data_IF_524357973133
#
_entry.id   IF_524357973133
#
_cell.length_a   1.000
_cell.length_b   1.000
_cell.length_c   1.000
_cell.angle_alpha   90.00
_cell.angle_beta   90.00
_cell.angle_gamma   90.00
#
_symmetry.space_group_name_H-M   'P 1'
#
loop_
_entity.id
_entity.type
_entity.pdbx_description
1 polymer ?
#
# COMPACT_ATOMS: atom_id res chain seq x y z
N UNK A 1 -20.66 0.78 -23.85
CA UNK A 1 -20.50 -0.14 -23.78
C UNK A 1 -20.29 -0.79 -21.96
N UNK A 2 -20.89 -0.76 -21.48
CA UNK A 2 -21.20 -0.94 -19.91
C UNK A 2 -19.76 -1.92 -19.02
N UNK A 3 -18.83 -1.32 -19.22
CA UNK A 3 -17.63 -2.52 -18.29
C UNK A 3 -17.83 -2.20 -16.98
N UNK A 4 -18.42 -3.71 -17.02
CA UNK A 4 -18.59 -4.21 -15.67
C UNK A 4 -17.20 -4.91 -15.09
N UNK A 5 -16.22 -3.71 -14.94
CA UNK A 5 -14.87 -3.85 -13.55
C UNK A 5 -15.72 -4.58 -12.52
N UNK A 6 -15.42 -5.90 -11.89
CA UNK A 6 -15.64 -6.62 -11.01
C UNK A 6 -15.49 -5.22 -9.58
N UNK A 7 -16.89 -4.89 -9.21
CA UNK A 7 -17.57 -4.36 -8.61
C UNK A 7 -16.89 -4.21 -6.76
N UNK A 8 -16.39 -5.11 -6.63
CA UNK A 8 -15.59 -4.97 -5.21
C UNK A 8 -14.35 -5.45 -5.66
N UNK A 9 -13.06 -5.59 -4.63
CA UNK A 9 -11.76 -5.78 -4.30
C UNK A 9 -11.92 -7.08 -3.98
N UNK A 10 -11.21 -8.34 -4.85
CA UNK A 10 -10.73 -9.58 -4.42
C UNK A 10 -10.44 -10.18 -2.88
N UNK A 11 -11.46 -10.84 -2.25
CA UNK A 11 -11.59 -11.12 -0.90
C UNK A 11 -10.10 -11.43 -0.36
N UNK A 12 -9.89 -10.91 0.81
CA UNK A 12 -8.44 -10.96 1.40
C UNK A 12 -8.39 -12.57 2.01
N UNK A 13 -9.45 -13.01 2.77
CA UNK A 13 -9.43 -14.07 3.44
C UNK A 13 -9.42 -15.45 2.95
N UNK A 14 -9.49 -15.52 1.63
CA UNK A 14 -9.54 -16.19 0.46
C UNK A 14 -8.32 -16.26 -0.10
N UNK A 15 -7.24 -16.11 -0.09
CA UNK A 15 -5.50 -15.77 -0.49
C UNK A 15 -5.04 -16.88 0.04
N UNK A 16 -4.75 -17.88 -0.36
CA UNK A 16 -3.63 -19.04 -0.02
C UNK A 16 -2.78 -18.51 0.99
N UNK A 17 -2.68 -19.15 2.09
CA UNK A 17 -1.68 -19.34 3.19
C UNK A 17 -1.45 -18.38 4.08
N UNK A 18 -2.57 -17.01 3.59
CA UNK A 18 -2.95 -15.93 4.89
C UNK A 18 -3.78 -16.58 5.73
N UNK A 19 -3.48 -16.03 7.25
CA UNK A 19 -3.54 -16.39 8.29
C UNK A 19 -4.92 -15.18 9.27
N UNK A 20 -5.30 -15.56 10.31
CA UNK A 20 -6.38 -14.13 10.97
C UNK A 20 -5.39 -13.58 11.65
N UNK A 21 -3.99 -14.09 12.15
CA UNK A 21 -3.04 -12.84 12.55
C UNK A 21 -2.38 -11.76 11.32
N UNK A 22 -2.52 -12.34 10.21
CA UNK A 22 -1.68 -11.51 9.22
C UNK A 22 -2.30 -10.43 9.10
N UNK A 23 -3.95 -10.47 8.78
CA UNK A 23 -4.67 -10.07 8.33
C UNK A 23 -4.95 -9.03 9.48
N UNK A 24 -5.26 -9.19 11.00
CA UNK A 24 -5.06 -8.75 11.96
C UNK A 24 -3.99 -7.56 12.16
N UNK A 25 -3.05 -7.83 11.94
CA UNK A 25 -1.65 -7.14 11.74
C UNK A 25 -1.60 -6.38 10.64
N UNK A 26 -1.84 -6.90 9.41
CA UNK A 26 -2.08 -5.31 8.30
C UNK A 26 -3.37 -4.29 8.41
N UNK A 27 -4.16 -5.02 9.32
CA UNK A 27 -5.65 -4.22 9.33
C UNK A 27 -5.21 -3.11 10.32
N UNK A 28 -4.21 -3.57 11.32
CA UNK A 28 -3.81 -2.65 12.47
C UNK A 28 -3.11 -1.42 11.77
N UNK A 29 -2.45 -2.06 10.90
CA UNK A 29 -0.90 -0.84 10.30
C UNK A 29 -1.74 -0.05 9.68
N UNK A 30 -2.42 -0.54 8.76
CA UNK A 30 -2.90 0.37 7.72
C UNK A 30 -4.36 1.48 8.35
N UNK A 31 -4.84 1.06 9.19
CA UNK A 31 -5.26 2.06 10.65
C UNK A 31 -4.42 3.24 10.76
N UNK A 32 -3.58 2.60 10.99
CA UNK A 32 -2.35 3.68 11.83
C UNK A 32 -2.05 4.71 10.86
N UNK A 33 -1.66 4.05 9.90
CA UNK A 33 -1.44 4.55 8.49
C UNK A 33 -2.30 5.44 7.93
N UNK A 34 -3.33 5.39 8.09
CA UNK A 34 -4.55 6.29 7.52
C UNK A 34 -4.83 7.25 8.73
N UNK A 35 -4.88 6.79 10.14
CA UNK A 35 -4.62 7.95 11.20
C UNK A 35 -3.37 8.84 11.25
N UNK A 36 -2.49 8.75 10.57
CA UNK A 36 -1.33 9.70 10.42
C UNK A 36 -1.57 10.87 9.08
N UNK A 37 -2.59 10.10 8.09
CA UNK A 37 -2.81 11.06 7.02
C UNK A 37 -1.42 11.50 6.39
N UNK A 38 -0.79 10.77 6.28
CA UNK A 38 0.65 10.97 5.67
C UNK A 38 0.56 11.55 4.10
N UNK A 39 -0.74 11.15 3.27
CA UNK A 39 -1.10 12.48 2.02
C UNK A 39 -0.86 13.53 2.57
N UNK A 40 -1.16 14.30 3.37
CA UNK A 40 -0.86 15.51 3.44
C UNK A 40 0.44 16.00 3.13
N UNK A 41 1.43 15.80 3.84
CA UNK A 41 2.96 15.92 3.70
C UNK A 41 3.48 15.17 2.04
N UNK A 42 3.26 13.91 1.66
CA UNK A 42 3.61 12.88 1.49
C UNK A 42 3.12 12.69 -0.19
N UNK A 43 2.16 13.48 -0.36
CA UNK A 43 1.15 13.72 -1.60
C UNK A 43 1.75 13.66 -2.83
N UNK A 44 1.33 13.28 -4.12
CA UNK A 44 1.96 13.58 -5.57
C UNK A 44 3.03 12.66 -5.81
N UNK A 45 3.73 13.07 -6.59
CA UNK A 45 4.83 12.13 -7.27
C UNK A 45 5.78 11.58 -6.36
N UNK A 46 5.54 11.90 -4.67
CA UNK A 46 6.65 11.54 -4.04
C UNK A 46 6.58 9.83 -3.35
N UNK A 47 7.78 9.41 -3.85
CA UNK A 47 7.64 7.85 -3.51
C UNK A 47 8.94 7.45 -2.72
N UNK A 48 8.64 6.45 -2.10
CA UNK A 48 9.83 6.05 -1.13
C UNK A 48 9.97 4.54 -1.35
N UNK A 49 11.60 4.56 -1.29
CA UNK A 49 11.93 3.14 -1.45
C UNK A 49 11.83 2.21 -0.44
N UNK A 50 11.48 0.82 -0.26
CA UNK A 50 11.02 0.43 1.16
C UNK A 50 11.80 -0.97 0.51
N UNK A 51 13.29 -1.43 0.94
CA UNK A 51 13.78 -2.65 1.00
C UNK A 51 13.75 -3.50 2.52
N UNK A 52 13.16 -4.71 1.93
CA UNK A 52 13.40 -5.85 3.28
C UNK A 52 14.34 -6.74 2.76
N UNK A 53 15.78 -6.80 3.33
CA UNK A 53 16.84 -7.64 3.45
C UNK A 53 16.81 -9.08 2.77
N UNK A 54 15.36 -9.64 3.05
CA UNK A 54 14.84 -10.90 2.55
C UNK A 54 15.16 -10.96 0.94
N UNK A 55 14.59 -9.63 0.71
CA UNK A 55 13.66 -9.25 -1.26
C UNK A 55 15.05 -8.78 -1.94
N UNK A 56 15.48 -9.07 -3.43
CA UNK A 56 16.14 -8.94 -3.82
C UNK A 56 16.03 -7.21 -3.90
N UNK A 57 15.46 -6.84 -4.56
CA UNK A 57 14.79 -5.72 -4.91
C UNK A 57 14.18 -4.79 -3.67
N UNK A 58 14.50 -3.62 -3.82
CA UNK A 58 13.69 -2.10 -3.10
C UNK A 58 11.85 -2.02 -4.00
N UNK A 59 10.87 -2.16 -3.56
CA UNK A 59 9.49 -1.93 -3.91
C UNK A 59 9.31 -0.43 -3.50
N UNK A 60 8.58 0.36 -4.90
CA UNK A 60 8.66 1.86 -4.75
C UNK A 60 7.03 2.12 -4.13
N UNK A 61 6.99 2.60 -3.21
CA UNK A 61 5.91 3.07 -2.66
C UNK A 61 5.51 4.17 -3.16
N UNK A 62 4.46 4.70 -3.49
CA UNK A 62 4.12 6.06 -3.86
C UNK A 62 2.49 6.48 -2.72
N UNK A 63 2.48 7.53 -2.23
CA UNK A 63 1.42 7.78 -1.35
C UNK A 63 0.26 8.71 -2.08
N UNK A 64 -0.68 8.16 -1.71
CA UNK A 64 -1.89 8.45 -2.71
C UNK A 64 -2.59 9.48 -2.20
N UNK A 65 -3.48 10.45 -2.29
CA UNK A 65 -4.51 11.67 -1.55
C UNK A 65 -4.41 12.40 -1.67
N UNK A 66 -3.27 13.74 -2.47
CA UNK A 66 -2.88 14.78 -2.88
C UNK A 66 -4.18 15.58 -3.89
N UNK A 67 -5.03 14.48 -4.62
CA UNK A 67 -5.88 14.80 -5.48
C UNK A 67 -7.29 15.47 -4.52
N UNK A 68 -7.56 14.42 -3.32
CA UNK A 68 -8.33 14.64 -2.30
C UNK A 68 -9.53 13.43 -2.53
N UNK A 69 -9.46 12.25 -3.85
CA UNK A 69 -9.92 11.32 -4.34
C UNK A 69 -9.84 10.11 -4.18
N UNK A 70 -8.89 9.81 -3.48
CA UNK A 70 -8.57 8.22 -3.30
C UNK A 70 -7.23 8.27 -1.95
N UNK A 71 -7.91 8.10 -1.33
CA UNK A 71 -6.24 7.49 -0.34
C UNK A 71 -5.44 6.51 -0.25
N UNK A 72 -4.47 6.10 -0.12
CA UNK A 72 -3.96 4.87 0.04
C UNK A 72 -2.30 4.96 -0.38
N UNK A 73 -1.48 4.00 -0.61
CA UNK A 73 -0.45 3.47 -1.40
C UNK A 73 -0.59 2.93 -2.62
N UNK A 74 -0.16 3.09 -3.41
CA UNK A 74 0.76 2.41 -4.72
C UNK A 74 1.93 1.52 -4.47
N UNK A 75 2.31 0.34 -4.78
CA UNK A 75 3.38 -0.17 -4.91
C UNK A 75 3.88 -0.68 -5.83
N UNK A 76 4.91 -0.37 -6.43
CA UNK A 76 5.48 -0.79 -7.79
C UNK A 76 6.36 -1.85 -6.88
N UNK A 77 6.75 -3.31 -7.94
CA UNK A 77 7.66 -3.86 -7.60
C UNK A 77 8.96 -3.64 -7.87
N UNK A 78 9.52 -2.58 -8.45
CA UNK A 78 10.62 -1.95 -9.26
C UNK A 78 10.75 -0.59 -9.22
N UNK A 79 11.95 -0.48 -9.66
CA UNK A 79 12.12 0.85 -10.18
C UNK A 79 11.35 1.38 -11.40
N UNK A 80 11.94 -0.08 -12.40
CA UNK A 80 11.25 0.67 -14.18
C UNK A 80 10.47 0.40 -13.92
N UNK A 81 9.31 0.06 -13.25
CA UNK A 81 7.81 -0.09 -13.12
C UNK A 81 6.75 1.38 -12.84
N UNK A 82 7.85 1.72 -11.76
CA UNK A 82 7.03 2.92 -11.50
C UNK A 82 7.61 4.08 -12.64
N UNK A 83 9.16 3.95 -13.27
CA UNK A 83 9.19 4.76 -14.39
C UNK A 83 8.18 4.56 -15.60
N UNK A 84 7.66 3.39 -15.71
CA UNK A 84 6.86 2.93 -16.58
C UNK A 84 5.63 3.76 -16.55
N UNK A 85 5.12 3.65 -15.56
CA UNK A 85 3.94 4.22 -15.01
C UNK A 85 4.20 6.10 -15.19
N UNK A 86 5.33 7.06 -15.10
CA UNK A 86 5.08 8.24 -15.14
C UNK A 86 4.98 8.48 -16.61
N UNK A 87 5.94 7.62 -17.34
CA UNK A 87 5.98 7.55 -18.66
C UNK A 87 4.69 7.57 -19.84
N UNK A 88 4.41 6.48 -19.26
CA UNK A 88 2.76 6.13 -19.88
C UNK A 88 1.43 7.30 -19.66
N UNK A 89 1.79 7.71 -18.48
CA UNK A 89 0.79 8.61 -17.66
C UNK A 89 -0.51 8.10 -18.01
N UNK A 90 -0.93 7.31 -18.17
CA UNK A 90 -2.50 6.73 -18.23
C UNK A 90 -2.32 5.42 -17.31
N UNK A 91 -3.21 5.04 -16.01
CA UNK A 91 -3.26 3.80 -15.35
C UNK A 91 -3.72 2.73 -16.28
N UNK A 92 -4.75 3.08 -17.78
CA UNK A 92 -5.44 2.16 -18.09
C UNK A 92 -4.08 1.63 -18.74
N UNK A 93 -3.83 2.18 -19.78
CA UNK A 93 -2.44 1.93 -20.39
C UNK A 93 -1.30 0.89 -19.63
N UNK A 94 -1.11 1.99 -18.52
CA UNK A 94 -0.45 1.31 -17.26
C UNK A 94 -0.64 -0.11 -17.23
N UNK A 95 -2.03 -0.95 -16.74
CA UNK A 95 -2.57 -1.64 -16.42
C UNK A 95 -2.41 -3.15 -17.39
N UNK A 96 -1.88 -2.34 -18.81
CA UNK A 96 -2.02 -3.44 -19.91
C UNK A 96 -0.44 -4.02 -19.96
N UNK A 97 0.27 -3.14 -19.61
CA UNK A 97 1.91 -2.91 -19.89
C UNK A 97 2.36 -3.67 -18.45
N UNK A 98 1.90 -3.92 -17.37
CA UNK A 98 3.03 -3.58 -15.95
C UNK A 98 1.66 -4.45 -15.07
N UNK A 99 2.11 -4.79 -13.76
CA UNK A 99 1.41 -5.40 -12.53
C UNK A 99 1.43 -4.08 -10.95
N UNK A 100 1.11 -3.50 -10.50
CA UNK A 100 1.25 -3.33 -9.12
C UNK A 100 -0.01 -3.46 -8.23
N UNK A 101 0.60 -3.45 -6.84
CA UNK A 101 -0.12 -3.61 -5.62
C UNK A 101 -0.27 -2.70 -5.13
N UNK A 102 -2.23 -1.96 -4.91
CA UNK A 102 -2.77 -0.73 -4.12
C UNK A 102 -3.29 -1.15 -2.84
N UNK A 103 -2.76 -0.46 -2.23
CA UNK A 103 -3.87 -0.67 -0.79
C UNK A 103 -4.83 1.11 -1.08
N UNK A 104 -5.91 0.95 -1.13
CA UNK A 104 -7.06 1.88 -0.81
C UNK A 104 -7.56 2.00 0.04
N UNK A 105 -8.25 3.02 0.79
CA UNK A 105 -9.49 3.13 1.78
C UNK A 105 -10.84 3.33 1.09
N UNK A 106 -11.26 2.51 1.47
CA UNK A 106 -13.05 2.31 1.05
C UNK A 106 -14.08 2.54 2.25
N UNK A 107 -15.49 2.43 1.70
CA UNK A 107 -16.64 2.53 2.59
C UNK A 107 -16.83 0.63 2.28
N UNK A 108 -17.79 0.39 3.57
CA UNK A 108 -18.05 -1.35 3.70
C UNK A 108 -18.57 -1.97 2.16
N UNK A 109 -19.23 -1.08 2.23
CA UNK A 109 -20.34 -1.52 0.02
C UNK A 109 -18.97 -2.19 -0.72
N UNK A 110 -17.72 -1.37 -0.63
CA UNK A 110 -16.68 -1.74 -1.56
C UNK A 110 -15.93 -3.19 -0.72
N UNK A 111 -16.40 -3.78 0.23
CA UNK A 111 -15.30 -4.61 0.37
C UNK A 111 -16.24 -5.84 0.68
N UNK A 112 -15.81 -7.12 0.45
CA UNK A 112 -16.29 -8.40 0.16
C UNK A 112 -16.71 -8.92 1.31
N UNK A 113 -17.98 -9.42 1.14
CA UNK A 113 -18.52 -9.59 2.31
C UNK A 113 -17.82 -11.06 3.28
N UNK A 114 -17.03 -12.10 2.46
CA UNK A 114 -16.53 -12.81 3.72
C UNK A 114 -15.31 -11.70 4.15
N UNK A 115 -14.42 -10.81 3.98
CA UNK A 115 -13.42 -10.02 4.61
C UNK A 115 -14.49 -9.02 5.88
N UNK A 116 -15.77 -9.02 5.43
CA UNK A 116 -16.24 -8.01 6.57
C UNK A 116 -17.00 -8.99 8.12
N UNK A 117 -17.37 -10.16 7.18
CA UNK A 117 -17.73 -11.27 8.63
C UNK A 117 -16.35 -11.55 9.02
N UNK A 118 -15.18 -11.52 8.82
CA UNK A 118 -14.46 -12.05 9.47
C UNK A 118 -13.55 -10.57 10.38
N UNK A 119 -13.56 -9.32 9.73
CA UNK A 119 -13.49 -8.04 10.57
C UNK A 119 -14.28 -7.94 11.73
N UNK A 120 -15.89 -8.61 11.77
CA UNK A 120 -16.51 -8.98 12.59
C UNK A 120 -15.94 -9.58 13.58
N UNK A 121 -15.63 -10.62 13.00
CA UNK A 121 -15.59 -12.16 13.62
C UNK A 121 -14.30 -12.38 14.93
N UNK A 122 -13.03 -11.66 14.10
CA UNK A 122 -11.70 -11.53 14.87
C UNK A 122 -11.91 -9.80 14.92
N UNK A 123 -12.60 -9.17 15.13
CA UNK A 123 -12.39 -7.84 15.40
C UNK A 123 -11.38 -6.81 14.89
N UNK A 124 -10.97 -7.42 13.97
CA UNK A 124 -9.75 -6.29 13.32
C UNK A 124 -10.16 -5.01 13.24
N UNK A 125 -9.02 -4.14 13.75
CA UNK A 125 -8.88 -2.76 13.14
C UNK A 125 -9.49 -2.01 12.17
N UNK A 126 -10.35 -1.35 11.90
CA UNK A 126 -10.53 0.00 10.68
C UNK A 126 -10.56 1.00 11.61
N UNK A 127 -10.17 1.84 11.38
CA UNK A 127 -9.97 3.67 11.08
C UNK A 127 -11.08 4.12 11.22
N UNK A 128 -11.74 4.17 10.49
CA UNK A 128 -13.70 4.65 10.98
C UNK A 128 -14.21 3.71 9.41
N UNK A 129 -15.84 4.25 9.76
CA UNK A 129 -16.72 3.31 8.64
C UNK A 129 -16.18 3.74 7.07
N UNK A 130 -15.78 4.84 6.74
CA UNK A 130 -15.29 5.10 5.62
C UNK A 130 -13.67 4.43 5.34
N UNK A 131 -13.05 3.67 6.27
CA UNK A 131 -11.60 3.76 5.94
C UNK A 131 -11.18 2.17 6.02
N UNK A 132 -11.87 1.16 5.29
CA UNK A 132 -11.62 -0.23 4.99
C UNK A 132 -10.38 -0.43 4.07
N UNK A 133 -9.33 -0.96 4.41
CA UNK A 133 -8.47 -1.06 3.59
C UNK A 133 -8.81 -2.25 2.57
N UNK A 134 -8.75 -1.56 1.35
CA UNK A 134 -9.10 -2.66 -0.11
C UNK A 134 -7.50 -2.91 -0.26
N UNK A 135 -7.42 -4.16 -0.62
CA UNK A 135 -5.90 -4.21 -1.10
C UNK A 135 -5.89 -5.42 -2.52
N UNK A 136 -5.50 -5.17 -3.57
CA UNK A 136 -5.55 -5.52 -4.88
C UNK A 136 -4.34 -5.16 -5.49
N UNK A 137 -4.15 -6.53 -6.42
CA UNK A 137 -2.89 -6.34 -7.42
C UNK A 137 -3.67 -5.91 -9.21
N UNK A 138 -3.83 -4.71 -9.52
CA UNK A 138 -3.88 -4.13 -11.07
C UNK A 138 -2.79 -4.32 -11.50
N UNK A 139 -3.38 -4.94 -12.96
CA UNK A 139 -2.65 -4.60 -14.13
C UNK A 139 -2.35 -6.14 -14.73
N UNK A 140 -1.00 -6.32 -15.98
CA UNK A 140 -1.05 -7.38 -16.86
C UNK A 140 -1.40 -8.82 -16.46
N UNK A 141 -2.21 -9.12 -17.57
CA UNK A 141 -2.62 -9.14 -18.93
C UNK A 141 -4.10 -7.99 -18.61
N UNK A 142 -3.87 -6.81 -18.76
CA UNK A 142 -5.45 -6.21 -18.79
C UNK A 142 -6.01 -5.40 -17.10
N UNK A 143 -6.65 -4.23 -17.53
CA UNK A 143 -6.81 -3.40 -15.97
C UNK A 143 -7.67 -3.98 -15.04
N UNK A 144 -7.37 -5.59 -15.04
CA UNK A 144 -8.18 -6.31 -13.85
C UNK A 144 -7.83 -6.62 -12.56
N UNK A 145 -8.78 -6.14 -11.40
CA UNK A 145 -8.15 -6.62 -10.25
C UNK A 145 -8.12 -7.91 -9.73
N UNK A 146 -6.71 -8.51 -9.51
CA UNK A 146 -6.33 -9.50 -8.79
C UNK A 146 -6.50 -9.72 -7.38
N UNK A 147 -6.19 -10.59 -6.54
CA UNK A 147 -5.78 -10.69 -5.15
C UNK A 147 -4.25 -10.85 -5.07
N UNK A 148 -4.53 -9.61 -3.96
CA UNK A 148 -2.99 -9.93 -3.27
C UNK A 148 -2.40 -11.26 -3.79
N UNK A 149 -0.81 -11.48 -3.07
CA UNK A 149 -0.16 -12.54 -2.47
C UNK A 149 0.04 -12.45 -1.72
N UNK A 150 0.11 -13.88 -1.01
CA UNK A 150 0.79 -14.11 0.35
C UNK A 150 2.04 -13.09 0.98
N UNK A 151 3.23 -12.85 0.35
CA UNK A 151 3.90 -12.18 0.12
C UNK A 151 3.92 -10.55 0.16
N UNK A 152 3.17 -10.13 -1.39
CA UNK A 152 2.54 -8.77 -1.19
C UNK A 152 1.54 -8.35 0.37
N UNK A 153 1.01 -9.09 1.13
CA UNK A 153 0.56 -9.01 2.06
C UNK A 153 1.60 -8.61 3.62
N UNK A 154 2.24 -10.04 3.57
CA UNK A 154 3.44 -10.04 4.57
C UNK A 154 4.48 -8.71 4.49
N UNK A 155 4.76 -8.51 3.42
CA UNK A 155 5.92 -7.18 2.84
C UNK A 155 5.06 -6.14 2.91
N UNK A 156 3.52 -5.90 2.79
CA UNK A 156 2.90 -4.42 3.04
C UNK A 156 2.71 -4.19 4.60
N UNK A 157 2.27 -5.67 5.25
CA UNK A 157 2.28 -5.08 6.95
C UNK A 157 3.23 -4.50 7.43
N UNK A 158 4.66 -5.09 6.92
CA UNK A 158 5.84 -4.66 7.33
C UNK A 158 6.10 -3.17 6.85
N UNK A 159 5.77 -3.33 5.58
CA UNK A 159 6.26 -1.64 5.13
C UNK A 159 5.28 -0.18 5.49
N UNK A 160 3.92 -0.56 6.17
CA UNK A 160 3.07 0.02 6.43
C UNK A 160 3.62 0.51 8.03
N UNK A 161 4.31 -0.26 8.75
CA UNK A 161 4.32 -0.18 9.82
C UNK A 161 5.60 0.39 10.12
N UNK A 162 6.49 0.15 9.48
CA UNK A 162 7.85 0.74 8.92
C UNK A 162 7.44 2.48 8.29
N UNK A 163 6.40 2.51 7.38
CA UNK A 163 6.00 3.93 6.95
C UNK A 163 5.38 4.91 8.15
N UNK A 164 4.78 4.20 8.89
CA UNK A 164 4.13 5.04 10.57
C UNK A 164 5.58 5.81 11.06
N UNK A 165 6.37 5.10 11.35
CA UNK A 165 7.68 4.96 11.85
C UNK A 165 8.49 5.97 11.32
N UNK A 166 8.34 6.16 9.95
CA UNK A 166 8.92 6.73 9.24
C UNK A 166 8.18 8.26 9.12
N UNK A 167 7.03 8.32 9.22
CA UNK A 167 6.23 9.42 9.12
C UNK A 167 6.24 10.21 10.59
N UNK A 168 5.98 9.35 11.31
CA UNK A 168 6.31 9.69 12.80
C UNK A 168 7.69 10.62 13.33
N UNK A 169 8.92 9.95 12.94
CA UNK A 169 10.60 10.71 13.48
C UNK A 169 10.98 10.72 12.64
N UNK A 170 10.90 10.94 10.97
CA UNK A 170 11.69 10.99 10.21
C UNK A 170 11.51 11.74 9.28
N UNK A 171 10.51 12.50 8.90
CA UNK A 171 9.77 13.32 7.85
C UNK A 171 9.73 14.35 8.36
N UNK A 172 10.57 14.96 7.76
CA UNK A 172 10.74 16.42 7.48
C UNK A 172 10.37 16.96 6.32
N UNK A 173 9.90 18.42 6.35
CA UNK A 173 9.46 19.32 5.57
C UNK A 173 10.76 20.32 5.62
N UNK A 174 10.67 20.56 4.16
CA UNK A 174 11.42 22.07 4.00
C UNK A 174 10.37 23.19 4.11
N UNK A 175 11.17 24.50 4.13
CA UNK A 175 10.06 25.88 4.08
C UNK A 175 9.82 25.92 2.86
N UNK A 176 9.48 25.35 1.71
CA UNK A 176 8.69 25.05 0.72
C UNK A 176 7.55 24.27 1.32
N UNK A 177 7.45 23.27 2.67
CA UNK A 177 6.67 22.12 2.44
C UNK A 177 7.21 20.99 1.91
N UNK A 178 8.28 20.69 0.85
CA UNK A 178 9.17 19.61 0.20
C UNK A 178 8.99 18.59 1.16
N UNK A 179 9.17 17.29 1.08
CA UNK A 179 10.08 16.25 1.76
C UNK A 179 11.63 16.09 2.04
N UNK A 180 12.31 16.13 2.89
CA UNK A 180 13.66 16.35 2.97
C UNK A 180 14.43 14.75 2.47
N UNK A 181 15.02 14.80 1.85
CA UNK A 181 15.86 13.87 1.42
C UNK A 181 16.47 12.64 2.70
N UNK A 182 15.84 11.27 3.01
CA UNK A 182 16.09 10.87 4.10
C UNK A 182 16.18 9.34 3.46
N UNK A 183 17.20 8.69 4.77
CA UNK A 183 17.53 7.23 4.88
C UNK A 183 17.76 6.55 5.75
N UNK A 184 16.75 5.60 6.13
CA UNK A 184 16.69 5.17 7.42
C UNK A 184 16.97 3.59 7.40
N UNK A 185 17.26 3.07 8.14
CA UNK A 185 16.63 1.83 8.98
C UNK A 185 15.48 1.31 10.06
N UNK A 186 15.08 0.82 9.74
CA UNK A 186 13.76 0.88 10.66
C UNK A 186 13.57 -0.62 11.18
N UNK A 187 13.23 -1.27 12.18
CA UNK A 187 12.64 -2.12 12.59
C UNK A 187 11.40 -2.39 13.34
N UNK A 188 10.42 -3.20 13.04
CA UNK A 188 9.30 -3.63 13.00
C UNK A 188 8.72 -4.04 13.67
N UNK A 189 7.16 -4.74 14.73
CA UNK A 189 7.43 -6.02 14.92
C UNK A 189 6.19 -6.55 13.87
N UNK A 190 5.91 -7.67 13.26
CA UNK A 190 4.79 -7.88 12.22
C UNK A 190 3.76 -9.14 12.91
N UNK A 191 3.01 -9.59 12.11
CA UNK A 191 2.57 -10.89 12.72
C UNK A 191 3.41 -12.01 12.30
N UNK A 192 4.71 -12.04 11.55
CA UNK A 192 5.66 -12.75 11.47
C UNK A 192 7.10 -12.92 12.31
N UNK A 193 7.09 -11.81 13.29
CA UNK A 193 8.05 -11.44 14.04
C UNK A 193 8.71 -9.91 13.85
N UNK A 194 10.12 -10.00 13.57
CA UNK A 194 10.47 -8.70 13.59
C UNK A 194 11.13 -8.52 11.77
N UNK A 195 10.61 -7.54 11.14
CA UNK A 195 10.94 -6.95 10.17
C UNK A 195 11.69 -5.67 10.19
N UNK A 196 13.31 -6.04 9.14
CA UNK A 196 14.06 -5.03 9.15
C UNK A 196 13.55 -4.43 7.67
N UNK A 197 13.14 -3.05 8.15
CA UNK A 197 13.49 -2.50 6.67
C UNK A 197 14.41 -1.06 6.50
N UNK A 198 14.72 -1.00 5.01
CA UNK A 198 15.39 -0.11 4.31
C UNK A 198 14.82 1.37 3.89
N UNK A 199 14.23 2.27 4.52
CA UNK A 199 13.77 3.35 3.74
C UNK A 199 14.46 4.33 2.72
N UNK A 200 14.11 4.76 1.79
CA UNK A 200 14.82 6.08 1.64
C UNK A 200 13.80 6.70 0.79
N UNK A 201 13.64 8.22 0.97
CA UNK A 201 12.94 9.06 0.11
C UNK A 201 13.73 10.14 -0.21
N UNK A 202 14.04 10.84 -1.33
CA UNK A 202 13.05 10.20 -2.39
C UNK A 202 13.65 8.17 -2.88
N UNK A 203 12.41 8.07 -3.65
CA UNK A 203 12.75 6.11 -3.97
C UNK A 203 13.66 6.32 -5.10
N UNK A 204 12.88 6.88 -6.23
CA UNK A 204 13.93 7.07 -7.55
C UNK A 204 14.98 8.04 -7.29
N UNK A 205 15.86 7.25 -7.92
CA UNK A 205 17.56 7.98 -7.94
C UNK A 205 16.95 8.73 -9.27
N UNK A 206 16.81 9.80 -9.75
CA UNK A 206 16.98 10.88 -10.99
C UNK A 206 18.88 10.85 -10.91
#
# INVERSE_FOLDING_TARGET
MSEDFPLLPPCMTQVPGVSPALLEGLFSAAADFYTLSPWGALGGETNIAVHVPSHSEARLVVVMGAGGQAYGVSVYDNAADLQRMYRLNDPLAAAAEMSWLALTYETADYISADDLWAIERFGWRVANPSAYPAIVRIGAPGPELRPPQLDDLVWLEGALRSLCLFVERYLELDERGAPRPVRVSLTSTTSAGQMETHLRLPGLRV
#
